data_IF_186896333065
#
_entry.id   IF_186896333065
#
_cell.length_a   1.000
_cell.length_b   1.000
_cell.length_c   1.000
_cell.angle_alpha   90.00
_cell.angle_beta   90.00
_cell.angle_gamma   90.00
#
_symmetry.space_group_name_H-M   'P 1'
#
loop_
_entity.id
_entity.type
_entity.pdbx_description
1 polymer ?
#
# COMPACT_ATOMS: atom_id res chain seq x y z
N UNK A 1 6.55 30.17 -20.80
CA UNK A 1 7.40 28.94 -20.09
C UNK A 1 6.69 29.20 -18.47
N UNK A 2 5.35 28.52 -18.55
CA UNK A 2 4.91 28.24 -17.37
C UNK A 2 4.86 27.39 -16.13
N UNK A 3 6.13 27.31 -15.23
CA UNK A 3 6.10 26.11 -14.25
C UNK A 3 5.19 26.09 -13.75
N UNK A 4 4.13 24.92 -13.91
CA UNK A 4 3.05 24.50 -13.21
C UNK A 4 4.14 23.72 -11.96
N UNK A 5 4.01 24.57 -10.76
CA UNK A 5 4.41 23.92 -9.24
C UNK A 5 3.20 22.43 -9.07
N UNK A 6 4.12 22.08 -9.04
CA UNK A 6 3.36 20.70 -8.78
C UNK A 6 2.97 20.92 -7.10
N UNK A 7 1.24 20.94 -6.80
CA UNK A 7 1.20 20.81 -5.22
C UNK A 7 1.29 20.07 -4.86
N UNK A 8 2.14 19.88 -4.17
CA UNK A 8 2.30 18.61 -2.86
C UNK A 8 1.26 18.06 -2.10
N UNK A 9 -0.02 17.27 -2.15
CA UNK A 9 -0.88 17.53 -1.29
C UNK A 9 -0.08 16.36 -0.20
N UNK A 10 -0.47 17.60 0.97
CA UNK A 10 0.55 17.69 2.43
C UNK A 10 -0.28 16.35 2.91
N UNK A 11 0.98 15.41 3.38
CA UNK A 11 0.28 13.91 3.77
C UNK A 11 -0.07 14.62 5.47
N UNK A 12 -1.22 13.55 5.92
CA UNK A 12 -1.83 14.19 7.25
C UNK A 12 -1.29 12.99 8.31
N UNK A 13 -0.22 13.59 9.22
CA UNK A 13 0.26 12.14 10.06
C UNK A 13 -0.76 11.43 11.32
N UNK A 14 -1.75 12.62 11.76
CA UNK A 14 -2.80 12.27 12.67
C UNK A 14 -3.49 11.33 12.28
N UNK A 15 -4.15 11.42 10.98
CA UNK A 15 -4.91 10.64 9.99
C UNK A 15 -4.57 8.91 10.43
N UNK A 16 -2.78 9.11 9.74
CA UNK A 16 -2.19 7.52 9.90
C UNK A 16 -2.51 7.21 11.08
N UNK A 17 -2.00 7.85 12.54
CA UNK A 17 -1.75 7.45 13.47
C UNK A 17 -2.76 6.62 13.85
N UNK A 18 -3.88 6.93 13.89
CA UNK A 18 -5.27 6.81 14.17
C UNK A 18 -5.70 4.83 14.22
N UNK A 19 -4.88 5.05 12.90
CA UNK A 19 -5.17 3.32 12.42
C UNK A 19 -4.06 2.51 12.52
N UNK A 20 -2.98 2.95 13.50
CA UNK A 20 -1.69 2.72 13.27
C UNK A 20 -1.44 1.21 13.62
N UNK A 21 -2.37 0.47 14.36
CA UNK A 21 -1.78 -0.91 14.67
C UNK A 21 -2.95 -2.27 14.07
N UNK A 22 -3.96 -1.73 13.09
CA UNK A 22 -4.77 -2.36 12.21
C UNK A 22 -4.08 -2.05 10.98
N UNK A 23 -3.20 -1.14 10.42
CA UNK A 23 -2.59 -1.29 9.24
C UNK A 23 -1.30 -1.86 9.66
N UNK A 24 -0.78 -1.85 10.68
CA UNK A 24 0.82 -3.15 11.04
C UNK A 24 0.36 -4.26 10.62
N UNK A 25 -0.91 -4.73 10.69
CA UNK A 25 -1.36 -6.20 10.97
C UNK A 25 -0.94 -7.07 9.72
N UNK A 26 -1.57 -6.46 8.67
CA UNK A 26 -0.93 -7.17 7.25
C UNK A 26 0.35 -7.34 6.60
N UNK A 27 1.24 -6.27 7.57
CA UNK A 27 2.57 -6.33 7.35
C UNK A 27 2.59 -7.85 7.93
N UNK A 28 2.97 -8.02 9.77
CA UNK A 28 3.46 -8.87 10.12
C UNK A 28 2.65 -10.42 9.98
N UNK A 29 1.28 -10.27 9.32
CA UNK A 29 0.88 -11.71 8.34
C UNK A 29 1.65 -12.01 7.42
N UNK A 30 2.54 -10.60 6.57
CA UNK A 30 3.26 -11.16 5.61
C UNK A 30 4.45 -11.84 6.04
N UNK A 31 5.35 -11.16 6.71
CA UNK A 31 6.36 -11.46 6.75
C UNK A 31 6.65 -12.64 8.03
N UNK A 32 5.53 -12.86 8.81
CA UNK A 32 5.51 -14.24 9.08
C UNK A 32 5.22 -15.71 8.22
N UNK A 33 4.77 -15.53 6.96
CA UNK A 33 4.68 -16.70 6.18
C UNK A 33 5.75 -16.66 5.03
N UNK A 34 7.38 -15.36 5.44
CA UNK A 34 8.22 -15.54 4.97
C UNK A 34 9.27 -16.64 5.22
N UNK A 35 9.73 -17.65 4.00
CA UNK A 35 10.73 -18.48 4.52
C UNK A 35 11.94 -18.06 5.82
N UNK A 36 12.24 -19.12 6.72
CA UNK A 36 12.98 -19.02 7.25
C UNK A 36 14.51 -19.42 6.83
N UNK A 37 15.77 -19.15 7.42
CA UNK A 37 16.86 -19.73 7.19
C UNK A 37 17.87 -18.08 7.01
N UNK A 38 19.44 -18.10 6.46
CA UNK A 38 19.99 -17.05 6.48
C UNK A 38 19.55 -15.62 5.70
N UNK A 39 19.67 -14.85 6.47
CA UNK A 39 19.13 -13.33 5.65
C UNK A 39 19.89 -12.28 5.96
N UNK A 40 20.84 -11.98 4.34
CA UNK A 40 21.92 -11.03 5.20
C UNK A 40 21.55 -9.05 4.56
N UNK A 41 20.30 -9.20 3.42
CA UNK A 41 19.96 -8.14 2.61
C UNK A 41 18.55 -8.21 2.49
N UNK A 42 17.74 -7.37 3.23
CA UNK A 42 16.85 -7.15 3.11
C UNK A 42 16.05 -5.81 2.71
N UNK A 43 14.80 -6.14 1.40
CA UNK A 43 14.46 -4.64 1.23
C UNK A 43 12.98 -4.28 1.33
N UNK A 44 12.84 -3.22 1.97
CA UNK A 44 11.17 -2.61 2.58
C UNK A 44 10.76 -1.89 0.87
N UNK A 45 10.38 -2.28 0.25
CA UNK A 45 9.64 -1.23 -0.69
C UNK A 45 8.42 -0.11 -0.50
N UNK A 46 8.74 0.76 -0.63
CA UNK A 46 7.55 1.69 0.06
C UNK A 46 7.32 1.80 1.74
N UNK A 47 8.79 1.87 1.99
CA UNK A 47 8.96 1.71 3.64
C UNK A 47 8.50 2.74 4.28
N UNK A 48 7.46 3.92 4.01
CA UNK A 48 6.95 5.28 4.20
C UNK A 48 7.58 6.04 5.90
N UNK A 49 7.42 6.18 6.42
CA UNK A 49 8.24 6.53 7.87
C UNK A 49 8.58 5.37 8.31
N UNK A 50 9.27 4.30 7.58
CA UNK A 50 10.41 3.05 7.89
C UNK A 50 9.96 2.46 9.64
N UNK A 51 8.37 2.60 10.19
CA UNK A 51 8.50 2.38 11.19
C UNK A 51 8.50 0.51 11.34
N UNK A 52 7.63 0.22 10.46
CA UNK A 52 7.57 -1.39 10.24
C UNK A 52 9.03 -1.97 9.54
N UNK A 53 9.85 -1.19 8.91
CA UNK A 53 10.79 -1.44 8.30
C UNK A 53 11.83 -1.68 9.00
N UNK A 54 11.90 -0.84 10.31
CA UNK A 54 12.70 -1.35 11.55
C UNK A 54 12.70 -2.45 12.40
N UNK A 55 10.97 -3.31 12.56
CA UNK A 55 11.00 -4.51 12.82
C UNK A 55 11.55 -5.80 12.15
N UNK A 56 12.11 -5.55 10.80
CA UNK A 56 12.48 -6.37 10.02
C UNK A 56 14.35 -6.68 10.48
N UNK A 57 14.74 -5.52 11.24
CA UNK A 57 15.54 -5.74 12.08
C UNK A 57 15.62 -6.99 13.36
N UNK A 58 14.33 -6.90 13.98
CA UNK A 58 14.23 -8.05 15.05
C UNK A 58 13.90 -9.60 14.24
N UNK A 59 13.44 -9.83 13.01
CA UNK A 59 13.18 -11.17 12.59
C UNK A 59 14.24 -11.39 12.24
N UNK A 60 15.09 -10.37 11.35
CA UNK A 60 16.69 -10.81 11.02
C UNK A 60 17.88 -9.87 11.53
N UNK A 61 17.84 -10.26 12.31
CA UNK A 61 19.07 -9.52 13.29
C UNK A 61 20.64 -9.42 12.49
N UNK A 62 21.09 -10.05 11.97
CA UNK A 62 22.24 -10.21 10.78
C UNK A 62 22.07 -9.54 9.55
N UNK A 63 21.11 -9.02 9.26
CA UNK A 63 20.83 -8.49 8.08
C UNK A 63 20.89 -7.09 7.90
N UNK A 64 21.64 -6.64 6.58
CA UNK A 64 21.11 -5.10 6.10
C UNK A 64 19.60 -4.85 5.95
N UNK A 65 18.85 -4.18 6.10
CA UNK A 65 17.91 -3.67 5.93
C UNK A 65 17.58 -2.15 5.03
N UNK A 66 17.34 -2.18 3.89
CA UNK A 66 17.23 -0.57 3.30
C UNK A 66 15.66 -0.09 3.12
N UNK A 67 15.13 0.71 3.99
CA UNK A 67 13.72 1.17 3.29
C UNK A 67 13.95 2.16 2.43
N UNK A 68 12.99 1.78 1.03
CA UNK A 68 12.63 2.68 0.11
C UNK A 68 11.59 3.24 -0.13
N UNK A 69 11.45 4.66 -0.21
CA UNK A 69 10.23 5.70 -1.07
C UNK A 69 10.69 6.61 -1.46
N UNK A 70 9.55 7.11 -2.24
CA UNK A 70 9.72 7.90 -3.30
C UNK A 70 9.24 9.78 -2.33
N UNK A 71 8.66 9.35 -1.67
CA UNK A 71 8.36 10.52 -0.34
C UNK A 71 9.69 10.83 0.68
N UNK A 72 10.37 12.15 0.06
CA UNK A 72 11.19 12.56 1.42
C UNK A 72 10.46 12.82 2.44
N UNK A 73 9.28 13.60 2.79
CA UNK A 73 8.68 14.01 3.46
C UNK A 73 8.63 12.39 4.72
N UNK A 74 8.50 11.09 4.11
CA UNK A 74 8.53 9.84 4.90
C UNK A 74 9.65 9.73 5.20
N UNK A 75 10.65 9.77 4.04
CA UNK A 75 11.86 9.47 5.08
C UNK A 75 12.27 10.32 5.84
N UNK A 76 12.49 11.69 5.76
CA UNK A 76 12.57 12.23 7.01
C UNK A 76 12.11 12.33 8.10
N UNK A 77 10.56 11.50 8.26
CA UNK A 77 10.35 10.87 9.92
C UNK A 77 10.46 9.67 10.10
N UNK A 78 11.05 8.80 8.75
CA UNK A 78 12.00 7.60 9.25
C UNK A 78 13.30 8.03 10.09
N UNK A 79 13.94 9.12 9.11
CA UNK A 79 15.16 9.44 10.16
C UNK A 79 15.24 9.72 11.49
N UNK A 80 14.28 10.52 11.59
CA UNK A 80 13.79 10.47 13.20
C UNK A 80 13.94 9.43 14.38
N UNK A 81 13.74 8.34 13.50
CA UNK A 81 13.83 7.00 14.74
C UNK A 81 15.41 6.86 15.18
N UNK A 82 15.81 5.75 16.16
CA UNK A 82 16.60 5.41 16.51
C UNK A 82 17.37 4.89 15.72
N UNK A 83 18.69 5.32 15.32
CA UNK A 83 19.52 5.03 14.70
C UNK A 83 19.66 3.56 14.61
N UNK A 84 20.10 2.71 13.51
CA UNK A 84 20.48 1.66 13.44
C UNK A 84 21.74 0.95 12.66
N UNK A 85 22.71 0.20 12.98
CA UNK A 85 24.11 0.65 12.03
C UNK A 85 23.63 -0.08 11.09
N UNK A 86 22.34 -1.16 10.94
CA UNK A 86 22.26 -2.03 9.77
C UNK A 86 21.03 -1.40 8.97
N UNK A 87 20.26 -0.48 9.43
CA UNK A 87 19.39 0.43 8.53
C UNK A 87 19.41 1.29 7.97
N UNK A 88 19.19 1.68 6.61
CA UNK A 88 19.63 2.74 5.68
C UNK A 88 18.15 2.90 4.88
N UNK A 89 17.85 4.24 4.53
CA UNK A 89 16.60 5.00 4.02
C UNK A 89 17.30 5.41 2.69
N UNK A 90 16.28 4.63 1.50
CA UNK A 90 16.95 5.57 0.29
C UNK A 90 15.89 6.38 -0.18
N UNK A 91 15.67 7.76 -0.68
CA UNK A 91 14.89 8.36 -1.74
C UNK A 91 14.95 7.96 -3.04
N UNK A 92 13.93 6.91 -3.70
CA UNK A 92 13.96 6.51 -5.15
C UNK A 92 12.29 6.15 -5.18
N UNK A 93 12.49 6.26 -6.41
CA UNK A 93 11.50 5.89 -7.55
C UNK A 93 11.34 3.99 -7.36
N UNK A 94 10.39 3.99 -7.10
CA UNK A 94 10.12 2.14 -7.02
C UNK A 94 10.03 1.40 -8.62
N UNK A 95 10.04 2.24 -9.34
CA UNK A 95 9.21 1.81 -10.97
C UNK A 95 10.84 1.84 -11.23
N UNK A 96 11.87 2.48 -10.89
CA UNK A 96 13.49 2.55 -11.75
C UNK A 96 14.34 2.16 -10.45
N UNK A 97 14.23 1.94 -9.20
CA UNK A 97 15.45 1.75 -8.12
C UNK A 97 16.07 0.25 -8.58
N UNK A 98 16.92 0.23 -8.22
CA UNK A 98 18.04 -1.28 -8.57
C UNK A 98 18.68 -1.26 -6.99
N UNK A 99 18.82 -2.35 -6.22
CA UNK A 99 19.62 -2.63 -5.73
C UNK A 99 21.31 -2.52 -5.90
N UNK A 100 22.11 -2.57 -4.89
CA UNK A 100 23.61 -2.82 -5.37
C UNK A 100 23.91 -4.05 -5.43
N UNK A 101 23.06 -5.17 -4.66
CA UNK A 101 23.31 -6.77 -4.84
C UNK A 101 22.32 -7.57 -4.58
N UNK A 102 22.18 -8.75 -5.10
CA UNK A 102 21.00 -9.63 -4.83
C UNK A 102 20.43 -9.90 -3.18
N UNK A 103 19.20 -9.38 -3.16
CA UNK A 103 18.46 -9.14 -2.13
C UNK A 103 18.10 -10.78 -1.32
N UNK A 104 18.40 -10.71 -0.56
CA UNK A 104 17.35 -12.20 0.13
C UNK A 104 16.00 -11.93 0.19
N UNK A 105 15.63 -11.30 0.55
CA UNK A 105 14.36 -10.81 1.10
C UNK A 105 14.18 -9.59 0.45
N UNK A 106 12.83 -9.48 -0.19
CA UNK A 106 12.28 -8.19 -0.97
C UNK A 106 10.73 -8.44 -0.31
N UNK A 107 10.41 -7.10 0.42
CA UNK A 107 8.87 -6.86 1.63
C UNK A 107 8.35 -5.74 0.70
N UNK A 108 7.18 -5.68 0.55
CA UNK A 108 6.67 -4.58 -0.10
C UNK A 108 5.14 -4.51 0.51
N UNK A 109 4.89 -4.01 1.68
CA UNK A 109 2.99 -3.87 1.62
C UNK A 109 2.50 -2.32 1.29
N UNK A 110 1.14 -2.40 1.07
CA UNK A 110 0.30 -1.84 0.53
C UNK A 110 1.07 -0.46 -0.46
N UNK A 111 2.11 -0.58 -0.89
CA UNK A 111 2.58 0.29 -2.00
C UNK A 111 2.88 -0.33 -3.67
N UNK A 112 2.92 -1.17 -3.86
CA UNK A 112 2.96 -1.65 -5.59
C UNK A 112 1.09 -1.48 -6.44
N UNK A 113 0.39 -1.28 -5.77
CA UNK A 113 -0.75 -0.55 -6.03
C UNK A 113 -0.71 0.49 -6.63
N UNK A 114 0.41 1.33 -6.16
CA UNK A 114 0.32 2.77 -6.79
C UNK A 114 1.70 2.83 -8.14
N UNK A 115 1.67 1.57 -8.39
CA UNK A 115 2.86 1.74 -9.64
C UNK A 115 1.99 0.71 -10.93
N UNK A 116 2.44 0.88 -11.97
CA UNK A 116 2.12 0.81 -13.20
C UNK A 116 2.78 -0.66 -13.41
N UNK A 117 1.65 -1.81 -15.06
CA UNK A 117 2.62 -2.49 -15.30
C UNK A 117 3.12 -3.82 -14.60
N UNK A 118 2.40 -4.20 -14.05
CA UNK A 118 2.75 -4.96 -12.54
C UNK A 118 3.19 -6.39 -12.86
N UNK A 119 3.37 -6.98 -14.30
CA UNK A 119 4.05 -7.48 -15.29
C UNK A 119 5.60 -7.53 -15.15
N UNK A 120 5.35 -6.08 -15.92
CA UNK A 120 7.13 -5.88 -15.81
C UNK A 120 7.65 -5.45 -14.56
N UNK A 121 7.20 -5.06 -13.74
CA UNK A 121 7.79 -4.80 -11.83
C UNK A 121 7.96 -5.91 -11.78
N UNK A 122 7.03 -6.69 -11.87
CA UNK A 122 7.27 -8.58 -10.69
C UNK A 122 8.90 -8.82 -11.66
N UNK A 123 8.35 -9.06 -12.85
CA UNK A 123 9.79 -9.60 -13.74
C UNK A 123 11.46 -8.65 -13.05
N UNK A 124 11.34 -7.60 -13.01
CA UNK A 124 12.24 -6.70 -12.22
C UNK A 124 12.61 -7.48 -11.20
N UNK A 125 11.82 -7.10 -9.95
CA UNK A 125 12.24 -7.18 -8.54
C UNK A 125 12.82 -8.93 -8.39
N UNK A 126 11.90 -9.54 -9.64
CA UNK A 126 12.32 -10.78 -8.94
C UNK A 126 13.87 -11.57 -9.46
N UNK A 127 14.61 -10.46 -10.33
CA UNK A 127 15.72 -10.46 -10.78
C UNK A 127 16.60 -9.81 -9.94
N UNK A 128 16.57 -9.32 -8.65
CA UNK A 128 17.49 -8.57 -7.25
C UNK A 128 17.11 -9.86 -6.79
N UNK A 129 16.38 -10.65 -6.67
CA UNK A 129 16.48 -11.72 -5.69
C UNK A 129 17.56 -12.76 -6.00
N UNK A 130 18.03 -12.69 -4.87
CA UNK A 130 19.76 -14.04 -4.85
C UNK A 130 19.14 -15.33 -5.05
N UNK A 131 19.68 -16.25 -5.34
CA UNK A 131 19.27 -17.97 -5.05
C UNK A 131 18.69 -18.16 -3.89
N UNK A 132 17.67 -18.16 -3.62
CA UNK A 132 16.46 -18.89 -2.33
C UNK A 132 15.98 -17.74 -2.32
N UNK A 133 16.27 -16.69 -2.99
CA UNK A 133 15.49 -15.35 -2.12
C UNK A 133 13.88 -15.17 -2.44
N UNK A 134 13.21 -14.80 -1.30
CA UNK A 134 12.23 -14.46 -1.99
C UNK A 134 11.32 -12.85 -2.09
N UNK A 135 10.29 -12.58 -2.52
CA UNK A 135 9.62 -11.31 -3.20
C UNK A 135 8.57 -11.72 -1.75
N UNK A 136 8.00 -10.85 -1.03
CA UNK A 136 6.77 -11.04 -0.22
C UNK A 136 5.88 -9.78 -0.59
N UNK A 137 4.40 -9.49 -0.69
CA UNK A 137 3.95 -8.50 -1.76
C UNK A 137 2.59 -8.54 -0.58
N UNK A 138 2.23 -7.39 -0.04
CA UNK A 138 0.84 -6.93 0.12
C UNK A 138 -0.01 -6.11 -0.34
N UNK A 139 -1.02 -5.81 -0.91
CA UNK A 139 -2.16 -4.79 -1.71
C UNK A 139 -3.17 -5.09 -1.16
N UNK A 140 -3.80 -3.54 -1.28
CA UNK A 140 -5.34 -3.94 -1.03
C UNK A 140 -6.27 -4.05 -2.39
N UNK A 141 -7.12 -5.29 -1.68
CA UNK A 141 -8.47 -5.87 -2.56
C UNK A 141 -9.16 -5.73 -2.30
N UNK A 142 -10.21 -4.39 -2.26
CA UNK A 142 -11.56 -4.13 -2.19
C UNK A 142 -11.93 -3.43 -3.50
N UNK A 143 -11.80 -3.40 -4.51
CA UNK A 143 -12.07 -2.91 -5.95
C UNK A 143 -13.07 -3.25 -6.11
N UNK A 144 -14.79 -2.66 -6.82
CA UNK A 144 -15.94 -3.44 -6.88
C UNK A 144 -16.31 -4.09 -5.93
N UNK A 145 -16.36 -4.09 -4.61
CA UNK A 145 -17.06 -4.62 -3.47
C UNK A 145 -16.95 -3.22 -2.19
N UNK A 146 -18.57 -3.20 -2.02
CA UNK A 146 -18.70 -2.92 -0.74
C UNK A 146 -18.72 -0.63 -0.95
N UNK A 147 -18.04 -0.45 0.02
CA UNK A 147 -17.88 1.00 0.04
C UNK A 147 -17.05 1.65 -1.39
N UNK A 148 -16.17 0.53 -1.50
CA UNK A 148 -14.96 1.17 -2.79
C UNK A 148 -16.02 0.92 -4.20
N UNK A 149 -16.75 0.18 -4.64
CA UNK A 149 -17.74 0.22 -5.50
C UNK A 149 -18.66 1.20 -5.85
N UNK A 150 -19.05 1.98 -4.11
CA UNK A 150 -19.94 2.74 -4.46
C UNK A 150 -19.16 4.31 -4.56
N UNK A 151 -18.03 4.31 -4.15
CA UNK A 151 -16.71 5.03 -4.69
C UNK A 151 -16.74 4.84 -6.51
N UNK A 152 -16.51 4.07 -6.62
CA UNK A 152 -16.33 3.84 -8.03
C UNK A 152 -18.13 4.05 -9.00
N UNK A 153 -18.88 3.98 -8.76
CA UNK A 153 -20.13 4.75 -9.32
C UNK A 153 -20.30 6.01 -8.84
N UNK A 154 -19.64 6.58 -8.17
CA UNK A 154 -19.88 8.19 -7.89
C UNK A 154 -19.13 9.04 -9.02
N UNK A 155 -17.73 8.43 -8.95
CA UNK A 155 -16.62 8.96 -9.43
C UNK A 155 -17.09 8.95 -10.98
N UNK A 156 -18.14 8.39 -11.44
CA UNK A 156 -18.92 8.65 -12.71
C UNK A 156 -19.90 8.71 -13.20
N UNK A 157 -20.50 9.62 -11.80
CA UNK A 157 -21.69 10.11 -11.81
C UNK A 157 -21.45 11.98 -11.94
N UNK A 158 -22.56 12.51 -13.03
CA UNK A 158 -22.46 14.22 -12.97
C UNK A 158 -22.39 14.67 -11.73
N UNK A 159 -21.89 15.83 -10.90
CA UNK A 159 -20.87 16.67 -11.58
C UNK A 159 -19.39 15.83 -11.35
N UNK A 160 -19.12 15.10 -10.66
CA UNK A 160 -18.20 14.50 -10.59
C UNK A 160 -17.12 13.52 -11.32
N UNK A 161 -17.49 13.08 -12.22
CA UNK A 161 -17.04 12.67 -13.83
C UNK A 161 -15.96 13.70 -14.74
N UNK A 162 -16.53 14.94 -14.42
CA UNK A 162 -15.91 15.78 -15.48
C UNK A 162 -14.82 16.60 -14.50
N UNK A 163 -15.33 16.34 -13.47
CA UNK A 163 -13.49 16.98 -12.16
C UNK A 163 -12.95 15.71 -12.07
N UNK A 164 -13.16 14.61 -11.91
CA UNK A 164 -12.22 13.60 -11.91
C UNK A 164 -11.20 13.26 -13.53
N UNK A 165 -11.80 13.81 -14.67
CA UNK A 165 -10.80 13.75 -15.83
C UNK A 165 -9.55 14.14 -15.51
N UNK A 166 -8.70 14.92 -14.93
CA UNK A 166 -7.59 14.99 -14.46
C UNK A 166 -7.16 14.71 -13.31
N UNK A 167 -7.94 14.04 -12.23
CA UNK A 167 -7.50 13.15 -11.80
C UNK A 167 -6.09 12.40 -11.47
N UNK A 168 -5.37 12.33 -10.29
CA UNK A 168 -4.22 11.45 -10.69
C UNK A 168 -4.36 10.28 -10.48
N UNK A 169 -3.67 9.42 -10.92
CA UNK A 169 -3.53 7.83 -10.97
C UNK A 169 -4.45 7.11 -9.97
N UNK A 170 -5.37 6.43 -10.01
CA UNK A 170 -5.80 5.33 -8.81
C UNK A 170 -5.05 3.96 -8.67
N UNK A 171 -5.18 3.93 -7.38
CA UNK A 171 -4.52 2.93 -7.06
C UNK A 171 -5.59 1.54 -7.95
N UNK A 172 -4.43 0.72 -8.39
CA UNK A 172 -4.72 -0.56 -8.70
C UNK A 172 -4.10 -2.00 -9.06
N UNK A 173 -4.80 -2.78 -9.07
CA UNK A 173 -3.88 -4.19 -8.90
C UNK A 173 -4.77 -5.14 -10.11
N UNK A 174 -3.34 -5.90 -10.21
CA UNK A 174 -3.80 -6.99 -11.12
C UNK A 174 -4.81 -8.17 -9.99
N UNK A 175 -5.50 -9.22 -11.02
CA UNK A 175 -6.29 -10.32 -10.45
C UNK A 175 -5.37 -11.12 -9.85
N UNK A 176 -5.42 -11.82 -8.42
CA UNK A 176 -4.70 -13.53 -8.15
C UNK A 176 -4.35 -14.22 -8.91
N UNK A 177 -5.24 -14.43 -10.26
CA UNK A 177 -4.35 -14.94 -11.27
C UNK A 177 -3.58 -14.59 -11.95
N UNK A 178 -4.11 -13.53 -12.11
CA UNK A 178 -2.71 -12.56 -13.15
C UNK A 178 -1.44 -13.19 -12.20
N UNK A 179 -1.26 -12.65 -10.89
CA UNK A 179 0.24 -13.00 -10.16
C UNK A 179 0.55 -14.18 -9.92
N UNK A 180 -0.65 -15.21 -9.79
CA UNK A 180 0.39 -16.52 -9.57
C UNK A 180 0.56 -17.15 -10.93
N UNK A 181 0.17 -17.15 -12.18
CA UNK A 181 0.88 -17.09 -13.51
C UNK A 181 1.73 -16.46 -13.83
N UNK A 182 1.70 -14.94 -13.40
CA UNK A 182 3.32 -14.61 -13.50
C UNK A 182 4.24 -14.36 -12.63
N UNK A 183 4.18 -14.56 -11.75
CA UNK A 183 5.19 -15.65 -10.80
C UNK A 183 6.11 -16.76 -11.35
N UNK A 184 4.85 -17.64 -11.27
CA UNK A 184 5.16 -19.10 -11.45
C UNK A 184 5.74 -19.29 -13.32
N UNK A 185 5.39 -18.52 -13.89
CA UNK A 185 5.99 -18.37 -15.18
C UNK A 185 7.29 -17.83 -15.36
N UNK A 186 7.71 -17.35 -14.39
CA UNK A 186 9.05 -16.53 -13.83
C UNK A 186 9.72 -17.49 -13.06
N UNK A 187 9.01 -18.88 -12.60
CA UNK A 187 10.25 -19.88 -12.50
C UNK A 187 10.33 -19.75 -10.99
N UNK A 188 9.22 -19.03 -9.94
CA UNK A 188 8.88 -18.91 -8.94
C UNK A 188 8.26 -19.81 -8.41
N UNK A 189 8.07 -20.53 -7.12
CA UNK A 189 7.55 -20.97 -6.12
C UNK A 189 6.71 -19.91 -5.20
N UNK A 190 5.19 -20.35 -4.91
CA UNK A 190 4.51 -19.14 -4.91
C UNK A 190 3.73 -19.67 -3.62
N UNK A 191 3.23 -18.76 -2.79
CA UNK A 191 2.12 -18.74 -1.97
C UNK A 191 1.01 -18.04 -1.90
N UNK A 192 -0.06 -17.94 -2.22
CA UNK A 192 -0.91 -16.60 -2.42
C UNK A 192 -2.07 -17.03 -1.99
N UNK A 193 -2.61 -15.61 -1.22
CA UNK A 193 -4.04 -15.98 -0.38
C UNK A 193 -4.66 -14.49 -0.26
N UNK A 194 -5.86 -14.56 0.10
CA UNK A 194 -6.14 -13.37 0.54
C UNK A 194 -6.71 -13.41 2.47
N UNK A 195 -6.87 -12.54 2.36
CA UNK A 195 -6.83 -12.67 4.29
C UNK A 195 -8.49 -10.81 4.27
N UNK A 196 -9.42 -10.92 4.90
CA UNK A 196 -10.53 -9.34 4.98
C UNK A 196 -10.23 -9.67 6.56
N UNK A 197 -10.02 -8.40 6.96
CA UNK A 197 -9.85 -7.41 8.13
C UNK A 197 -10.89 -7.05 8.62
N UNK A 198 -11.19 -7.30 9.14
CA UNK A 198 -12.55 -6.56 9.87
C UNK A 198 -12.59 -5.19 11.06
N UNK A 199 -12.50 -4.19 10.32
CA UNK A 199 -12.22 -3.09 10.92
C UNK A 199 -13.36 -2.56 11.69
N UNK A 200 -13.63 -2.27 13.01
CA UNK A 200 -14.50 -1.89 13.91
C UNK A 200 -14.35 -0.27 13.98
N UNK A 201 -15.86 0.46 13.24
CA UNK A 201 -15.65 1.50 12.88
C UNK A 201 -16.90 2.75 13.32
N UNK A 202 -17.08 3.04 13.60
CA UNK A 202 -18.22 4.17 14.58
C UNK A 202 -19.16 4.31 13.53
N UNK A 203 -19.06 4.73 12.34
CA UNK A 203 -20.29 4.89 11.58
C UNK A 203 -19.50 5.10 10.00
N UNK A 204 -20.27 5.29 8.84
CA UNK A 204 -19.94 5.72 7.35
C UNK A 204 -18.57 6.59 7.22
N UNK A 205 -18.97 7.78 8.27
CA UNK A 205 -17.99 8.96 7.92
C UNK A 205 -16.42 8.52 8.47
N UNK A 206 -16.54 7.35 9.67
CA UNK A 206 -15.41 6.77 9.73
C UNK A 206 -14.85 6.00 8.30
N UNK A 207 -15.61 4.95 7.74
CA UNK A 207 -15.55 4.76 7.02
C UNK A 207 -14.62 5.43 5.92
N UNK A 208 -15.04 6.55 5.39
CA UNK A 208 -15.01 7.65 4.41
C UNK A 208 -13.58 8.17 5.00
N UNK A 209 -13.17 8.37 6.41
CA UNK A 209 -11.75 9.13 6.63
C UNK A 209 -10.84 8.00 6.92
N UNK A 210 -10.86 6.39 6.62
CA UNK A 210 -10.39 5.57 6.53
C UNK A 210 -10.00 5.54 4.88
N UNK A 211 -10.49 6.05 3.78
CA UNK A 211 -10.20 5.78 2.43
C UNK A 211 -9.86 7.23 2.00
N UNK A 212 -9.80 8.45 2.79
CA UNK A 212 -8.97 9.58 2.94
C UNK A 212 -7.34 9.23 2.79
N UNK A 213 -6.67 8.20 3.47
CA UNK A 213 -5.56 8.04 3.16
C UNK A 213 -4.58 7.00 2.21
N UNK A 214 -6.37 6.36 1.29
CA UNK A 214 -5.42 5.76 0.67
C UNK A 214 -6.13 5.84 -0.83
N UNK A 215 -7.70 5.29 -1.49
CA UNK A 215 -8.31 5.62 -2.65
C UNK A 215 -8.99 7.00 -2.47
N UNK A 216 -9.05 7.47 -1.87
CA UNK A 216 -9.73 8.97 -1.93
C UNK A 216 -8.56 9.84 -2.37
N UNK A 217 -6.95 9.52 -1.78
CA UNK A 217 -6.21 11.02 -2.41
C UNK A 217 -5.92 11.58 -3.64
N UNK A 218 -5.93 10.60 -4.74
CA UNK A 218 -5.87 11.57 -5.64
C UNK A 218 -7.08 12.47 -6.54
N UNK A 219 -8.35 11.61 -5.75
CA UNK A 219 -9.60 12.47 -6.25
C UNK A 219 -9.32 13.69 -5.39
N UNK A 220 -9.22 13.97 -4.33
CA UNK A 220 -9.34 14.21 -3.26
C UNK A 220 -8.21 16.18 -3.67
N UNK A 221 -7.32 15.55 -4.25
CA UNK A 221 -6.30 16.61 -4.82
C UNK A 221 -6.91 17.24 -6.41
N UNK A 222 -7.72 16.56 -6.53
CA UNK A 222 -8.01 17.19 -7.51
C UNK A 222 -9.19 18.00 -7.50
N UNK A 223 -9.81 18.52 -6.67
CA UNK A 223 -11.17 18.79 -6.02
C UNK A 223 -10.63 20.51 -5.56
N UNK A 224 -11.53 21.54 -4.99
CA UNK A 224 -11.50 22.59 -4.45
C UNK A 224 -11.74 22.13 -2.89
N UNK A 225 -11.66 22.72 -1.64
CA UNK A 225 -11.98 22.63 -0.40
C UNK A 225 -13.61 22.28 -0.07
N UNK A 226 -14.23 23.79 -0.57
CA UNK A 226 -15.81 22.86 -1.34
C UNK A 226 -16.43 22.13 -1.62
N UNK A 227 -15.97 21.89 -2.62
CA UNK A 227 -15.95 20.23 -3.30
C UNK A 227 -15.44 18.78 -2.51
N UNK A 228 -14.41 19.06 -2.38
CA UNK A 228 -14.39 17.91 -1.47
C UNK A 228 -14.92 17.55 0.02
N UNK A 229 -15.82 18.34 0.37
CA UNK A 229 -16.68 18.32 1.52
C UNK A 229 -18.49 17.92 1.01
N UNK A 230 -18.69 18.45 -0.34
CA UNK A 230 -19.60 17.83 -0.67
C UNK A 230 -19.25 16.47 -1.66
N UNK A 231 -18.52 16.56 -1.88
CA UNK A 231 -18.05 14.88 -2.24
C UNK A 231 -18.04 13.86 -1.55
N UNK A 232 -17.22 14.27 -0.23
CA UNK A 232 -17.56 13.16 1.17
C UNK A 232 -18.65 13.34 1.62
N UNK A 233 -19.63 14.02 1.97
CA UNK A 233 -20.73 14.67 1.93
C UNK A 233 -22.09 13.03 0.81
N UNK A 234 -21.60 13.06 0.03
CA UNK A 234 -22.28 11.91 -0.64
C UNK A 234 -21.72 11.05 -0.87
N UNK A 235 -20.78 10.28 -0.67
CA UNK A 235 -19.91 8.72 0.06
C UNK A 235 -20.82 8.59 0.77
N UNK A 236 -20.60 9.33 1.88
CA UNK A 236 -21.03 9.17 3.20
C UNK A 236 -22.15 8.61 3.15
N UNK A 237 -23.24 9.55 2.07
CA UNK A 237 -24.91 9.56 2.40
C UNK A 237 -24.68 7.70 1.73
N UNK A 238 -23.84 7.69 0.85
CA UNK A 238 -23.62 6.22 -0.45
C UNK A 238 -23.28 5.00 0.61
N UNK A 239 -22.35 4.82 1.43
CA UNK A 239 -22.05 4.04 1.98
C UNK A 239 -23.03 3.78 3.27
N UNK A 240 -23.61 5.15 3.85
CA UNK A 240 -24.77 4.54 5.31
C UNK A 240 -25.32 3.04 5.06
N UNK A 241 -26.62 3.29 3.80
CA UNK A 241 -27.25 2.20 3.64
C UNK A 241 -26.65 0.82 4.12
N UNK A 242 -25.38 0.39 3.04
CA UNK A 242 -24.75 -0.49 3.33
C UNK A 242 -24.24 -0.99 4.57
N UNK A 243 -23.84 0.18 5.20
CA UNK A 243 -22.75 -0.75 6.73
C UNK A 243 -24.43 -0.01 8.02
N UNK A 244 -25.32 -0.49 8.04
CA UNK A 244 -26.00 -0.12 9.11
C UNK A 244 -25.25 -0.07 10.45
N UNK A 245 -25.43 0.87 11.16
CA UNK A 245 -24.68 0.72 12.61
C UNK A 245 -25.41 0.01 13.38
N UNK A 246 -24.99 -0.75 13.90
CA UNK A 246 -25.15 -1.85 15.00
C UNK A 246 -25.01 -1.36 16.29
N UNK A 247 -24.91 -1.95 17.67
CA UNK A 247 -25.14 -1.68 18.88
C UNK A 247 -23.38 -1.21 19.16
N UNK A 248 -22.63 -1.90 18.99
CA UNK A 248 -21.12 -2.00 18.72
C UNK A 248 -20.30 -0.92 17.38
N UNK A 249 -21.27 -0.72 16.69
CA UNK A 249 -20.59 -0.36 15.31
C UNK A 249 -20.90 -0.52 14.20
N UNK A 250 -19.82 -0.65 13.44
CA UNK A 250 -19.75 -1.37 11.97
C UNK A 250 -18.68 -2.00 11.73
N UNK A 251 -18.67 -3.34 11.79
CA UNK A 251 -17.63 -4.37 11.38
C UNK A 251 -17.05 -4.27 9.63
N UNK A 252 -16.02 -3.02 9.13
CA UNK A 252 -15.81 -2.69 7.56
C UNK A 252 -14.89 -3.52 7.32
N UNK A 253 -15.41 -4.68 6.33
CA UNK A 253 -14.47 -5.85 5.92
C UNK A 253 -13.66 -4.79 4.68
N UNK A 254 -12.13 -5.16 5.30
CA UNK A 254 -10.98 -4.81 4.44
C UNK A 254 -10.27 -6.06 3.31
N UNK A 255 -10.57 -6.23 2.18
CA UNK A 255 -9.28 -7.44 1.88
C UNK A 255 -8.30 -6.71 1.51
N UNK A 256 -7.33 -8.07 1.84
CA UNK A 256 -6.28 -7.81 1.02
C UNK A 256 -5.80 -9.30 0.52
N UNK A 257 -4.77 -8.69 -0.53
CA UNK A 257 -4.38 -9.83 -1.07
C UNK A 257 -2.57 -9.77 -0.92
N UNK A 258 -2.14 -11.00 -0.78
CA UNK A 258 -0.91 -11.16 -0.42
C UNK A 258 -0.28 -12.54 -1.48
N UNK A 259 1.23 -12.33 -1.64
CA UNK A 259 1.77 -13.36 -1.71
C UNK A 259 2.92 -13.59 -1.34
N UNK A 260 3.77 -14.60 -1.27
CA UNK A 260 4.89 -14.54 -0.66
C UNK A 260 5.79 -16.11 -2.33
N UNK A 261 6.43 -15.09 -2.92
CA UNK A 261 7.29 -15.93 -4.27
C UNK A 261 8.73 -16.10 -3.79
N UNK A 262 9.12 -17.51 -4.06
CA UNK A 262 10.29 -17.74 -3.69
C UNK A 262 11.14 -18.05 -4.76
N UNK A 263 12.51 -17.70 -5.19
CA UNK A 263 13.19 -18.12 -5.80
C UNK A 263 13.40 -19.48 -5.63
N UNK A 264 13.59 -20.74 -6.70
CA UNK A 264 14.62 -21.61 -6.04
C UNK A 264 16.00 -22.04 -6.18
#
# INVERSE_FOLDING_TARGET
MSNAAATSHRWDPAQYERFRGERARPFFDLVGRMPDGPVRRVADLGCGTGELTRTLLERWPEAEVIGVDHSQEMLARAAEGPAQPRLSFVCADLASWEPEAPLDRIVSNAALQWLPEHGVLLERLTRFLAPEGSLAVQVPHNRGEGAFRLLDELVLEAPWRERFQTAGRRPSIETPLFYAERLLGLGLEIELWETVYHHRMAGAAEIVEWMKGTALRPLLAALAPPEQQEFLAALVARITPLHPRGPHGIFFPFRRLFFVARKP
#
